data_IF_379299840321
#
_entry.id   IF_379299840321
#
_cell.length_a   1.000
_cell.length_b   1.000
_cell.length_c   1.000
_cell.angle_alpha   90.00
_cell.angle_beta   90.00
_cell.angle_gamma   90.00
#
_symmetry.space_group_name_H-M   'P 1'
#
loop_
_entity.id
_entity.type
_entity.pdbx_description
1 polymer ?
#
# COMPACT_ATOMS: atom_id res chain seq x y z
N UNK A 1 30.17 -51.08 -2.10
CA UNK A 1 28.30 -50.26 -1.24
C UNK A 1 29.03 -49.53 -0.41
N UNK A 2 28.96 -48.88 -0.93
CA UNK A 2 29.26 -47.21 -0.19
C UNK A 2 27.80 -46.44 -0.01
N UNK A 3 27.27 -46.37 1.48
CA UNK A 3 26.46 -45.39 1.41
C UNK A 3 26.89 -44.10 2.06
N UNK A 4 26.87 -43.28 1.32
CA UNK A 4 26.58 -41.93 1.53
C UNK A 4 26.08 -40.84 2.42
N UNK A 5 25.93 -40.90 3.05
CA UNK A 5 25.37 -40.78 4.78
C UNK A 5 25.36 -38.89 4.03
N UNK A 6 24.35 -38.27 3.50
CA UNK A 6 24.39 -36.79 3.21
C UNK A 6 23.50 -36.34 4.59
N UNK A 7 24.42 -35.43 5.85
CA UNK A 7 23.70 -34.65 6.65
C UNK A 7 23.17 -33.77 6.10
N UNK A 8 22.16 -33.50 6.06
CA UNK A 8 21.35 -31.90 5.68
C UNK A 8 21.13 -31.78 7.15
N UNK A 9 22.19 -29.89 7.15
CA UNK A 9 22.42 -29.34 7.88
C UNK A 9 21.05 -27.95 7.91
N UNK A 10 20.06 -28.38 8.78
CA UNK A 10 19.16 -27.09 8.81
C UNK A 10 19.59 -26.19 9.56
N UNK A 11 19.65 -24.78 8.69
CA UNK A 11 19.57 -23.52 9.80
C UNK A 11 18.14 -23.28 9.66
N UNK A 12 17.92 -22.96 10.65
CA UNK A 12 16.91 -22.54 11.08
C UNK A 12 16.97 -21.28 11.67
N UNK A 13 17.28 -20.02 11.20
CA UNK A 13 16.78 -18.87 10.74
C UNK A 13 15.80 -18.22 11.54
N UNK A 14 16.29 -17.92 13.28
CA UNK A 14 15.66 -17.29 14.93
C UNK A 14 15.56 -16.13 14.07
N UNK A 15 14.27 -15.81 13.40
CA UNK A 15 14.43 -14.06 13.51
C UNK A 15 13.44 -13.50 14.93
N UNK A 16 14.82 -13.00 15.25
CA UNK A 16 14.25 -12.02 16.76
C UNK A 16 13.38 -11.03 16.59
N UNK A 17 11.83 -11.30 16.60
CA UNK A 17 10.90 -9.95 16.24
C UNK A 17 11.59 -9.24 17.46
N UNK A 18 12.05 -7.91 17.27
CA UNK A 18 11.62 -6.98 18.24
C UNK A 18 10.85 -6.43 18.54
N UNK A 19 10.14 -6.92 19.40
CA UNK A 19 8.54 -6.14 20.57
C UNK A 19 8.95 -4.57 20.17
N UNK A 20 8.48 -4.51 19.46
CA UNK A 20 7.96 -2.33 18.93
C UNK A 20 7.83 -2.08 20.53
N UNK A 21 9.36 -0.51 20.16
CA UNK A 21 8.95 0.38 21.57
C UNK A 21 7.39 0.93 22.15
N UNK A 22 7.49 0.98 23.33
CA UNK A 22 6.06 1.42 23.94
C UNK A 22 6.47 2.93 24.03
N UNK A 23 4.85 3.59 23.96
CA UNK A 23 5.06 5.24 24.42
C UNK A 23 4.80 5.14 25.74
N UNK A 24 5.87 5.56 26.52
CA UNK A 24 5.63 5.86 27.64
C UNK A 24 4.83 7.40 28.28
N UNK A 25 3.85 6.50 29.62
CA UNK A 25 3.00 7.91 29.97
C UNK A 25 3.73 8.89 30.87
N UNK A 26 3.20 9.70 30.47
CA UNK A 26 4.49 11.20 30.65
C UNK A 26 3.11 12.21 31.34
N UNK A 27 3.87 12.87 32.83
CA UNK A 27 2.33 13.48 33.63
C UNK A 27 0.99 13.30 33.74
N UNK A 28 0.54 11.91 33.29
CA UNK A 28 -0.66 11.56 33.17
C UNK A 28 -1.00 11.50 31.75
N UNK A 29 -0.45 11.58 30.65
CA UNK A 29 -0.64 11.54 29.39
C UNK A 29 0.48 10.83 28.88
N UNK A 30 -0.25 10.21 27.35
CA UNK A 30 0.14 9.69 26.53
C UNK A 30 -0.14 10.16 25.17
N UNK A 31 0.69 11.07 24.43
CA UNK A 31 0.33 12.05 23.48
C UNK A 31 0.93 10.77 22.39
N UNK A 32 0.36 10.58 21.20
CA UNK A 32 0.96 10.14 20.16
C UNK A 32 0.77 10.65 18.27
N UNK A 33 1.39 10.93 18.00
CA UNK A 33 0.95 10.59 16.83
C UNK A 33 0.55 9.68 15.69
N UNK A 34 -0.67 9.32 15.52
CA UNK A 34 -0.73 7.97 14.55
C UNK A 34 0.42 7.74 13.46
N UNK A 35 0.80 8.34 12.73
CA UNK A 35 1.81 8.01 12.17
C UNK A 35 3.38 7.34 12.57
N UNK A 36 3.55 7.13 13.94
CA UNK A 36 4.63 6.89 14.56
C UNK A 36 4.68 5.37 14.67
N UNK A 37 3.64 4.57 13.94
CA UNK A 37 3.88 3.16 13.99
C UNK A 37 3.61 3.01 12.11
N UNK A 38 4.16 1.74 11.88
CA UNK A 38 4.42 1.55 10.52
C UNK A 38 2.29 1.21 10.26
N UNK A 39 1.67 1.70 8.98
CA UNK A 39 -0.05 2.01 8.45
C UNK A 39 -0.45 0.07 8.59
N UNK A 40 -1.33 -0.08 9.28
CA UNK A 40 -1.91 -1.15 8.54
C UNK A 40 -2.38 -1.41 7.32
N UNK A 41 -3.22 -2.21 6.64
CA UNK A 41 -3.72 -2.20 5.12
C UNK A 41 -4.57 -1.07 5.37
N UNK A 42 -4.29 -0.87 3.76
CA UNK A 42 -5.25 0.63 3.40
C UNK A 42 -5.26 1.62 4.14
N UNK A 43 -4.80 1.88 5.43
CA UNK A 43 -4.25 3.21 5.68
C UNK A 43 -2.93 3.67 4.79
N UNK A 44 -3.59 5.22 4.23
CA UNK A 44 -2.24 5.26 3.63
C UNK A 44 -1.82 6.47 4.43
N UNK A 45 -0.58 6.57 4.36
CA UNK A 45 0.23 8.02 5.00
C UNK A 45 -0.25 9.07 4.22
N UNK A 46 -0.82 10.11 4.19
CA UNK A 46 0.10 11.22 3.79
C UNK A 46 0.62 12.50 4.47
N UNK A 47 1.38 13.27 3.63
CA UNK A 47 2.46 14.50 3.89
C UNK A 47 1.98 15.37 3.20
N UNK A 48 2.10 16.96 3.82
CA UNK A 48 1.91 17.80 3.04
C UNK A 48 0.40 17.71 2.93
N UNK A 49 0.34 19.08 2.55
CA UNK A 49 -1.04 19.51 1.54
C UNK A 49 -1.40 18.03 0.74
N UNK A 50 -2.35 17.87 0.63
CA UNK A 50 -3.02 16.77 -0.39
C UNK A 50 -4.40 16.81 -1.02
N UNK A 51 -4.52 16.19 -1.92
CA UNK A 51 -6.04 15.98 -2.36
C UNK A 51 -6.70 14.84 -2.03
N UNK A 52 -7.58 15.11 -1.14
CA UNK A 52 -8.92 13.82 -1.02
C UNK A 52 -9.71 13.50 -1.73
N UNK A 53 -10.26 14.11 -2.91
CA UNK A 53 -11.10 14.01 -3.44
C UNK A 53 -12.24 15.15 -3.67
N UNK A 54 -13.69 15.62 -4.35
CA UNK A 54 -14.31 16.11 -4.26
C UNK A 54 -14.01 17.63 -4.61
N UNK A 55 -12.48 17.88 -5.04
CA UNK A 55 -11.78 19.07 -5.06
C UNK A 55 -11.55 19.50 -3.19
N UNK A 56 -11.03 18.70 -2.41
CA UNK A 56 -11.09 19.58 -1.35
C UNK A 56 -9.58 18.80 -1.05
N UNK A 57 -8.73 20.17 -0.31
CA UNK A 57 -7.22 19.73 0.13
C UNK A 57 -7.15 19.94 1.43
N UNK A 58 -6.89 18.85 2.00
CA UNK A 58 -6.11 18.50 3.78
C UNK A 58 -4.54 18.81 4.01
N UNK A 59 -4.25 18.21 4.67
CA UNK A 59 -3.19 18.15 5.44
C UNK A 59 -3.69 18.03 7.47
N UNK A 60 -2.09 16.90 7.52
CA UNK A 60 -2.39 16.91 9.07
C UNK A 60 -2.18 18.18 9.74
N UNK A 61 -3.34 17.80 11.14
CA UNK A 61 -3.36 19.08 11.71
C UNK A 61 -2.31 19.22 13.23
N UNK A 62 -1.97 18.45 13.79
CA UNK A 62 -0.67 18.18 14.85
C UNK A 62 0.39 18.78 13.88
N UNK A 63 0.73 18.23 13.05
CA UNK A 63 2.39 18.16 12.12
C UNK A 63 2.26 17.66 10.39
N UNK A 64 1.20 18.14 9.81
CA UNK A 64 1.27 18.14 8.45
C UNK A 64 1.76 16.29 7.86
N UNK A 65 1.28 15.46 8.70
CA UNK A 65 0.96 14.28 8.25
C UNK A 65 -0.23 13.18 9.02
N UNK A 66 -0.68 12.35 8.47
CA UNK A 66 -1.98 11.86 9.20
C UNK A 66 -1.91 10.41 8.04
N UNK A 67 -3.23 9.54 8.75
CA UNK A 67 -3.31 8.24 8.10
C UNK A 67 -4.86 8.60 7.33
N UNK A 68 -4.90 8.23 5.83
CA UNK A 68 -6.27 8.58 5.28
C UNK A 68 -6.34 6.54 5.39
N UNK A 69 -7.64 6.61 5.40
CA UNK A 69 -8.03 5.39 5.40
C UNK A 69 -8.96 5.10 3.66
N UNK A 70 -8.73 4.12 3.20
CA UNK A 70 -8.48 3.76 1.61
C UNK A 70 -9.82 2.74 1.68
N UNK A 71 -9.47 2.03 2.24
CA UNK A 71 -10.64 0.34 2.29
C UNK A 71 -11.94 0.37 2.41
N UNK A 72 -12.63 -0.80 2.59
CA UNK A 72 -13.60 -0.59 2.86
C UNK A 72 -14.89 -0.02 1.88
N UNK A 73 -16.56 0.13 1.58
CA UNK A 73 -17.18 1.31 1.58
C UNK A 73 -17.20 2.39 2.50
N UNK A 74 -17.46 3.55 1.92
CA UNK A 74 -17.57 4.78 2.67
C UNK A 74 -19.03 5.08 4.26
N UNK A 75 -19.83 3.90 4.07
CA UNK A 75 -20.54 4.10 5.15
C UNK A 75 -20.56 2.30 5.72
N UNK A 76 -19.65 1.64 5.79
CA UNK A 76 -19.67 0.56 5.73
C UNK A 76 -18.24 -0.17 5.96
N UNK A 77 -17.85 -1.20 6.73
CA UNK A 77 -16.56 -2.19 6.27
C UNK A 77 -16.38 -3.15 7.72
N UNK A 78 -15.84 -3.98 7.63
CA UNK A 78 -14.88 -5.28 8.29
C UNK A 78 -13.89 -4.17 9.06
N UNK A 79 -13.38 -4.94 10.15
CA UNK A 79 -12.10 -4.51 11.15
C UNK A 79 -11.03 -5.19 9.77
N UNK A 80 -10.52 -3.80 9.18
CA UNK A 80 -9.22 -4.10 8.31
C UNK A 80 -8.32 -2.47 8.61
N UNK A 81 -6.96 -3.22 8.13
CA UNK A 81 -5.50 -2.14 8.65
C UNK A 81 -5.89 -2.05 9.94
N UNK A 82 -5.14 -2.99 10.26
CA UNK A 82 -4.84 -2.75 12.29
C UNK A 82 -3.64 -2.01 12.56
N UNK A 83 -3.61 -1.15 13.06
CA UNK A 83 -2.14 -0.64 13.67
C UNK A 83 -2.20 -0.63 15.57
N UNK A 84 -1.38 -1.37 15.48
CA UNK A 84 -1.16 -1.56 16.82
C UNK A 84 0.06 -0.25 17.85
N UNK A 85 -0.49 0.25 18.98
CA UNK A 85 0.24 1.08 19.65
C UNK A 85 0.67 0.58 20.81
N UNK A 86 1.64 0.11 20.83
CA UNK A 86 1.99 -0.80 23.07
C UNK A 86 2.62 1.27 23.57
N UNK A 87 1.70 0.83 24.30
CA UNK A 87 1.64 1.77 25.29
C UNK A 87 1.78 1.68 27.21
N UNK A 88 2.70 2.37 27.37
CA UNK A 88 3.27 1.54 28.97
C UNK A 88 2.65 2.90 30.02
N UNK A 89 2.04 2.46 30.70
CA UNK A 89 1.25 3.55 31.75
C UNK A 89 2.00 3.04 33.19
N UNK A 90 2.47 4.53 33.86
CA UNK A 90 3.19 4.07 34.96
C UNK A 90 2.56 4.27 36.13
N UNK A 91 1.40 5.38 35.69
CA UNK A 91 0.37 6.00 36.71
C UNK A 91 -1.17 5.14 36.49
N UNK A 92 -1.10 4.17 37.51
CA UNK A 92 -2.52 3.58 36.95
C UNK A 92 -3.50 4.48 37.21
N UNK A 93 -4.75 3.87 36.66
CA UNK A 93 -6.12 4.41 36.86
C UNK A 93 -7.18 4.65 35.86
N UNK A 94 -8.07 5.86 36.01
CA UNK A 94 -9.22 5.89 34.46
C UNK A 94 -8.61 6.99 33.63
N UNK A 95 -7.81 6.38 32.69
CA UNK A 95 -8.33 7.33 31.57
C UNK A 95 -8.87 7.33 30.33
N UNK A 96 -8.97 8.65 29.72
CA UNK A 96 -10.20 8.89 28.69
C UNK A 96 -9.15 8.81 27.07
N UNK A 97 -9.45 8.36 26.23
CA UNK A 97 -9.02 8.63 24.92
C UNK A 97 -9.34 9.63 24.07
N UNK A 98 -8.80 10.38 24.01
CA UNK A 98 -9.06 11.83 22.83
C UNK A 98 -8.40 11.21 21.55
N UNK A 99 -9.29 11.49 20.28
CA UNK A 99 -8.22 11.61 18.97
C UNK A 99 -8.57 12.48 17.95
N UNK A 100 -7.78 12.44 17.41
CA UNK A 100 -8.04 13.97 16.62
C UNK A 100 -7.90 13.16 14.84
N UNK A 101 -9.65 13.98 14.57
CA UNK A 101 -9.93 12.62 13.38
C UNK A 101 -11.07 13.76 12.84
N UNK A 102 -10.71 13.43 11.52
CA UNK A 102 -11.78 13.83 10.26
C UNK A 102 -12.52 12.91 9.68
N UNK A 103 -13.69 13.49 9.24
CA UNK A 103 -14.54 12.41 8.41
C UNK A 103 -14.89 13.52 7.05
N UNK A 104 -13.89 12.74 6.09
CA UNK A 104 -14.22 13.10 5.03
C UNK A 104 -15.29 12.43 3.57
N UNK A 105 -16.61 12.57 3.85
CA UNK A 105 -17.54 11.98 2.45
C UNK A 105 -17.45 12.45 1.48
N UNK A 106 -16.25 11.83 0.65
CA UNK A 106 -15.86 12.71 -0.64
C UNK A 106 -17.03 11.69 -1.73
N UNK A 107 -17.15 10.63 -1.75
CA UNK A 107 -18.57 10.19 -2.50
C UNK A 107 -19.70 10.30 -1.92
N UNK A 108 -19.86 9.89 -1.16
CA UNK A 108 -21.67 9.93 -0.93
C UNK A 108 -22.39 12.10 -0.47
N UNK A 109 -21.20 12.97 0.17
CA UNK A 109 -21.18 13.85 0.17
C UNK A 109 -22.23 13.99 1.60
N UNK A 110 -22.46 12.75 2.58
CA UNK A 110 -23.10 12.48 3.54
C UNK A 110 -22.51 12.38 4.28
N UNK A 111 -22.40 13.29 5.94
CA UNK A 111 -21.58 13.47 6.94
C UNK A 111 -21.83 12.45 7.80
N UNK A 112 -22.99 11.45 7.82
CA UNK A 112 -22.95 10.26 8.58
C UNK A 112 -22.26 9.43 7.96
N UNK A 113 -21.57 9.16 6.81
CA UNK A 113 -20.64 8.54 6.38
C UNK A 113 -19.32 8.83 6.43
N UNK A 114 -18.45 8.22 5.80
CA UNK A 114 -16.41 7.80 6.17
C UNK A 114 -16.36 8.84 7.79
N UNK A 115 -17.53 8.57 8.89
CA UNK A 115 -16.97 9.05 9.95
C UNK A 115 -16.64 8.45 11.46
N UNK A 116 -16.14 6.58 10.91
CA UNK A 116 -15.91 5.78 12.36
C UNK A 116 -15.03 4.96 11.46
N UNK A 117 -13.90 5.06 12.90
CA UNK A 117 -13.12 4.02 12.39
C UNK A 117 -13.30 2.39 13.55
N UNK A 118 -12.68 1.61 13.97
CA UNK A 118 -12.89 0.72 14.74
C UNK A 118 -11.51 0.79 15.66
N UNK A 119 -11.86 0.75 17.59
CA UNK A 119 -10.80 0.80 18.54
C UNK A 119 -11.04 -0.10 19.00
N UNK A 120 -9.71 -1.14 19.85
CA UNK A 120 -9.81 -1.35 20.49
C UNK A 120 -8.41 -1.34 21.82
N UNK A 121 -8.68 -1.58 23.20
CA UNK A 121 -8.30 -1.17 24.51
C UNK A 121 -7.78 -3.15 24.78
N UNK A 122 -6.82 -3.87 24.81
CA UNK A 122 -6.59 -5.18 25.17
C UNK A 122 -7.06 -5.08 26.37
N UNK A 123 -7.38 -6.23 27.47
CA UNK A 123 -7.28 -6.51 28.49
C UNK A 123 -9.08 -5.70 29.10
N UNK A 124 -9.60 -4.45 28.20
CA UNK A 124 -10.34 -4.29 29.04
C UNK A 124 -11.81 -5.32 28.90
N UNK A 125 -12.20 -5.58 30.03
CA UNK A 125 -13.32 -6.43 30.49
C UNK A 125 -14.70 -5.93 30.22
N UNK A 126 -14.60 -4.42 30.96
CA UNK A 126 -16.00 -3.73 31.04
C UNK A 126 -16.69 -3.62 29.86
N UNK A 127 -18.00 -3.43 29.18
CA UNK A 127 -18.46 -2.71 28.50
C UNK A 127 -17.68 -3.38 27.06
N UNK A 128 -18.06 -2.31 25.67
CA UNK A 128 -17.47 -2.88 24.34
C UNK A 128 -16.26 -2.65 24.40
N UNK A 129 -15.43 -2.31 25.23
CA UNK A 129 -13.82 -1.73 24.92
C UNK A 129 -13.03 -2.73 24.53
N UNK A 130 -13.48 -4.00 25.46
CA UNK A 130 -12.27 -4.92 25.51
C UNK A 130 -12.20 -5.68 23.88
N UNK A 131 -13.14 -5.34 22.96
CA UNK A 131 -13.22 -5.77 21.26
C UNK A 131 -13.13 -4.51 20.27
N UNK A 132 -12.67 -4.77 19.21
CA UNK A 132 -13.10 -3.77 18.21
C UNK A 132 -14.80 -3.16 18.21
N UNK A 133 -14.36 -1.96 18.40
CA UNK A 133 -15.60 -1.50 18.54
C UNK A 133 -15.65 -0.20 17.62
N UNK A 134 -16.54 0.10 17.07
CA UNK A 134 -16.97 1.35 16.53
C UNK A 134 -16.85 2.90 17.10
N UNK A 135 -15.64 3.53 16.56
CA UNK A 135 -15.61 4.94 17.29
C UNK A 135 -16.01 6.16 16.20
N UNK A 136 -16.52 6.86 16.47
CA UNK A 136 -17.32 7.35 15.64
C UNK A 136 -17.33 9.21 16.02
N UNK A 137 -17.02 9.67 14.96
CA UNK A 137 -16.94 11.37 14.89
C UNK A 137 -18.23 11.55 14.47
N UNK A 138 -18.71 12.93 15.34
CA UNK A 138 -19.96 13.24 14.98
C UNK A 138 -20.11 14.71 14.63
N UNK A 139 -18.44 15.43 14.18
CA UNK A 139 -18.26 16.34 13.64
C UNK A 139 -17.86 16.75 12.76
N UNK A 140 -18.22 18.23 12.56
CA UNK A 140 -18.31 18.96 10.71
C UNK A 140 -17.62 18.01 9.37
N UNK A 141 -17.75 17.67 8.54
CA UNK A 141 -16.80 17.09 7.72
C UNK A 141 -15.82 17.76 6.30
N UNK A 142 -14.61 17.43 6.61
CA UNK A 142 -13.81 17.77 6.29
C UNK A 142 -13.08 18.98 7.02
N UNK A 143 -13.71 18.97 8.70
CA UNK A 143 -12.77 19.56 9.49
C UNK A 143 -12.10 18.45 10.57
N UNK A 144 -10.64 18.82 10.70
CA UNK A 144 -10.68 18.02 12.31
C UNK A 144 -11.05 18.39 13.46
N UNK A 145 -11.15 17.65 14.17
CA UNK A 145 -11.70 17.87 15.76
C UNK A 145 -11.91 16.89 16.48
N UNK A 146 -11.75 16.78 17.94
CA UNK A 146 -11.48 16.09 18.89
C UNK A 146 -13.01 15.29 19.44
N UNK A 147 -12.88 14.22 20.19
CA UNK A 147 -14.08 13.83 20.96
C UNK A 147 -15.14 12.59 19.94
N UNK A 148 -14.53 11.92 19.04
CA UNK A 148 -14.94 10.71 18.96
C UNK A 148 -15.67 9.93 20.15
N UNK A 149 -16.56 9.28 19.79
CA UNK A 149 -17.25 8.58 20.41
C UNK A 149 -17.62 6.89 20.07
N UNK A 150 -17.32 6.10 21.36
CA UNK A 150 -17.62 4.77 21.50
C UNK A 150 -19.15 4.31 20.93
N UNK A 151 -19.35 3.77 20.05
CA UNK A 151 -21.01 2.99 20.18
C UNK A 151 -21.20 1.87 20.33
N UNK A 152 -20.93 1.92 21.88
CA UNK A 152 -21.72 0.35 22.34
C UNK A 152 -23.35 -0.04 21.89
N UNK A 153 -23.51 -0.13 21.09
CA UNK A 153 -24.12 -0.47 20.18
C UNK A 153 -25.11 0.53 19.84
N UNK A 154 -26.05 0.30 18.82
CA UNK A 154 -26.87 1.15 17.96
C UNK A 154 -27.27 2.61 18.46
N UNK A 155 -26.23 3.56 18.11
CA UNK A 155 -26.33 4.81 18.57
C UNK A 155 -26.60 5.29 20.03
N UNK A 156 -25.80 4.35 20.72
CA UNK A 156 -25.07 4.32 22.58
C UNK A 156 -24.33 4.93 22.29
N UNK A 157 -23.98 6.39 22.14
CA UNK A 157 -22.48 6.90 22.55
C UNK A 157 -21.92 7.24 23.67
N UNK A 158 -20.70 6.34 24.12
CA UNK A 158 -20.10 6.64 25.25
C UNK A 158 -19.03 7.56 25.03
N UNK A 159 -18.01 7.36 26.22
CA UNK A 159 -16.51 8.48 25.91
C UNK A 159 -15.99 7.11 25.87
N UNK A 160 -14.67 6.86 25.39
CA UNK A 160 -13.72 5.92 25.58
C UNK A 160 -12.67 5.70 26.59
N UNK A 161 -13.25 5.17 27.97
CA UNK A 161 -12.95 5.46 29.55
C UNK A 161 -12.07 3.79 29.29
N UNK A 162 -11.02 4.37 30.36
CA UNK A 162 -9.99 2.79 30.82
C UNK A 162 -9.49 2.89 31.71
N UNK A 163 -10.00 2.01 32.98
CA UNK A 163 -9.28 1.85 33.83
C UNK A 163 -8.26 0.97 33.56
N UNK A 164 -7.13 1.75 33.75
CA UNK A 164 -5.44 0.61 33.10
C UNK A 164 -4.55 0.89 34.36
N UNK A 165 -4.10 -0.91 34.53
CA UNK A 165 -3.13 -0.88 35.90
C UNK A 165 -1.59 -0.02 35.12
N UNK A 166 -0.70 -0.14 36.30
CA UNK A 166 0.63 0.35 35.42
C UNK A 166 1.30 -1.21 34.57
N UNK A 167 1.72 -0.89 33.42
CA UNK A 167 2.40 -2.10 32.60
C UNK A 167 2.10 -1.50 31.43
N UNK A 168 2.72 -2.55 30.41
CA UNK A 168 2.72 -2.00 29.01
C UNK A 168 1.38 -2.83 28.56
N UNK A 169 0.46 -2.05 27.72
CA UNK A 169 -0.64 -1.90 27.21
C UNK A 169 -1.05 -1.97 25.87
N UNK A 170 -2.00 -2.84 24.78
CA UNK A 170 -1.99 -2.88 23.16
C UNK A 170 -3.09 -1.80 23.04
N UNK A 171 -2.78 -0.30 22.86
CA UNK A 171 -4.40 -0.01 21.79
C UNK A 171 -4.44 -0.46 20.50
N UNK A 172 -5.08 -0.39 19.72
CA UNK A 172 -5.51 -0.62 18.67
C UNK A 172 -6.24 -0.13 17.98
N UNK A 173 -6.13 0.60 16.54
CA UNK A 173 -7.07 1.38 15.63
C UNK A 173 -6.81 0.57 14.31
N UNK A 174 -8.17 0.56 13.62
CA UNK A 174 -8.58 -0.16 12.56
C UNK A 174 -9.39 0.31 11.78
N UNK A 175 -9.30 0.45 10.20
CA UNK A 175 -10.47 0.65 9.83
C UNK A 175 -11.72 0.63 9.66
N UNK A 176 -12.40 1.47 9.14
CA UNK A 176 -13.89 0.92 9.33
C UNK A 176 -14.69 1.56 8.23
N UNK A 177 -14.46 2.90 7.95
CA UNK A 177 -15.48 3.46 6.74
C UNK A 177 -14.31 3.95 6.03
N UNK A 178 -14.34 4.25 4.57
CA UNK A 178 -13.28 4.87 3.29
C UNK A 178 -13.45 6.08 4.19
N UNK A 179 -12.26 6.74 3.94
CA UNK A 179 -12.34 8.13 3.59
C UNK A 179 -12.45 8.79 5.56
N UNK A 180 -12.21 8.08 6.31
CA UNK A 180 -11.62 8.36 7.59
C UNK A 180 -10.64 9.02 7.62
N UNK A 181 -9.63 9.90 8.65
CA UNK A 181 -8.61 10.03 8.42
C UNK A 181 -8.62 10.09 10.44
N UNK A 182 -7.54 9.87 10.52
CA UNK A 182 -6.81 9.76 12.12
C UNK A 182 -5.14 10.85 12.09
N UNK A 183 -5.22 11.86 12.79
CA UNK A 183 -3.99 12.29 12.74
C UNK A 183 -2.77 11.86 14.39
N UNK A 184 -3.80 12.19 15.19
CA UNK A 184 -3.45 12.77 16.59
C UNK A 184 -3.70 11.54 17.53
N UNK A 185 -3.52 10.34 18.51
CA UNK A 185 -4.30 10.56 20.15
C UNK A 185 -3.70 10.92 21.32
N UNK A 186 -4.45 11.35 22.19
CA UNK A 186 -4.23 11.59 23.68
C UNK A 186 -4.91 10.34 24.31
N UNK A 187 -4.02 9.86 25.11
CA UNK A 187 -4.50 8.96 26.41
C UNK A 187 -4.46 10.11 27.03
N UNK A 188 -5.23 10.32 28.62
CA UNK A 188 -5.29 11.54 29.61
C UNK A 188 -5.85 11.15 30.60
N UNK A 189 -4.97 10.57 31.86
CA UNK A 189 -5.67 10.44 33.22
C UNK A 189 -6.84 11.39 33.09
N UNK A 190 -7.81 11.16 34.02
CA UNK A 190 -8.71 11.55 33.94
C UNK A 190 -8.50 13.25 34.75
N UNK A 191 -7.73 13.15 35.67
CA UNK A 191 -7.47 14.53 36.55
C UNK A 191 -6.68 15.37 35.55
N UNK A 192 -6.22 15.54 33.71
CA UNK A 192 -5.43 15.91 33.25
C UNK A 192 -6.78 17.35 32.64
N UNK A 193 -6.07 18.42 33.13
CA UNK A 193 -6.88 19.58 32.04
C UNK A 193 -6.74 19.84 30.55
N UNK A 194 -7.19 20.13 30.10
CA UNK A 194 -6.81 20.97 28.40
C UNK A 194 -6.18 19.84 27.58
N UNK A 195 -6.34 17.90 27.51
CA UNK A 195 -5.61 17.13 26.85
C UNK A 195 -5.68 16.99 25.65
N UNK A 196 -6.42 17.85 24.79
CA UNK A 196 -6.44 18.05 23.37
C UNK A 196 -5.81 19.46 23.05
N UNK A 197 -4.73 19.88 23.63
CA UNK A 197 -3.88 20.67 23.56
C UNK A 197 -2.96 20.58 22.02
N UNK A 198 -2.79 21.21 20.86
CA UNK A 198 -2.05 20.25 20.19
C UNK A 198 -0.41 20.74 20.70
N UNK A 199 -0.28 21.50 21.31
CA UNK A 199 1.08 21.99 21.79
C UNK A 199 1.76 21.32 23.10
N UNK A 200 0.95 20.16 23.04
CA UNK A 200 1.52 19.12 24.23
C UNK A 200 2.63 18.34 23.77
N UNK A 201 3.58 17.97 24.35
CA UNK A 201 4.73 16.98 23.86
C UNK A 201 4.13 15.48 23.40
N UNK A 202 5.02 15.04 22.18
CA UNK A 202 4.83 13.84 22.04
C UNK A 202 5.39 13.13 23.05
N UNK A 203 4.68 11.75 23.22
CA UNK A 203 5.53 10.77 24.20
C UNK A 203 6.99 10.00 23.94
N UNK A 204 7.60 10.14 24.56
CA UNK A 204 8.53 9.46 24.49
C UNK A 204 8.69 7.71 24.63
N UNK A 205 9.40 7.18 23.86
CA UNK A 205 9.52 5.71 23.47
C UNK A 205 10.58 4.92 24.76
N UNK A 206 10.19 3.74 25.18
CA UNK A 206 10.61 3.36 26.23
C UNK A 206 12.10 3.12 25.58
N UNK A 207 12.14 2.53 24.76
CA UNK A 207 13.52 1.96 24.45
C UNK A 207 15.01 3.54 24.24
N UNK A 208 14.46 4.44 24.22
CA UNK A 208 14.82 5.91 24.04
C UNK A 208 15.08 6.58 22.71
N UNK A 209 14.24 5.86 21.83
CA UNK A 209 14.01 6.34 20.43
C UNK A 209 13.26 7.46 20.69
N UNK A 210 13.26 8.50 20.14
CA UNK A 210 12.13 9.97 19.66
C UNK A 210 11.08 9.63 18.69
N UNK A 211 10.06 9.86 19.15
CA UNK A 211 8.85 10.04 17.97
C UNK A 211 8.92 11.28 17.76
N UNK A 212 8.99 11.10 15.89
CA UNK A 212 8.59 12.58 15.13
C UNK A 212 7.63 12.52 14.37
N UNK A 213 7.40 13.51 14.26
CA UNK A 213 6.08 13.88 13.46
C UNK A 213 6.37 13.97 12.37
N UNK A 214 5.56 13.21 11.56
CA UNK A 214 5.81 12.99 10.00
C UNK A 214 5.97 11.32 9.70
N UNK A 215 6.25 10.51 10.43
CA UNK A 215 6.41 9.26 10.74
C UNK A 215 7.26 8.61 11.16
N UNK A 216 7.78 8.81 12.18
CA UNK A 216 9.35 9.30 13.17
C UNK A 216 10.33 7.85 13.18
N UNK A 217 10.48 7.49 11.89
CA UNK A 217 11.71 6.64 11.61
C UNK A 217 11.87 7.63 9.92
N UNK A 218 13.24 7.58 9.70
CA UNK A 218 13.29 7.55 8.39
C UNK A 218 13.37 6.34 7.23
N UNK A 219 11.85 6.17 7.64
CA UNK A 219 10.99 4.98 6.85
C UNK A 219 10.89 5.51 5.17
N UNK A 220 12.22 4.57 4.69
CA UNK A 220 12.11 5.09 2.71
C UNK A 220 10.50 4.36 2.86
N UNK A 221 9.78 5.31 2.23
CA UNK A 221 8.50 4.85 1.58
C UNK A 221 8.67 3.73 1.01
N UNK A 222 7.14 2.58 0.95
CA UNK A 222 7.49 1.62 -0.05
C UNK A 222 6.80 1.54 -1.29
N UNK A 223 8.17 1.66 -1.87
CA UNK A 223 7.63 1.68 -3.37
C UNK A 223 7.50 1.10 -4.10
N UNK A 224 6.85 0.64 -5.09
CA UNK A 224 7.13 -0.55 -6.66
C UNK A 224 7.89 0.10 -7.26
N UNK A 225 9.40 -0.03 -7.65
CA UNK A 225 10.36 0.63 -8.82
C UNK A 225 10.03 -0.24 -10.05
N UNK A 226 10.39 -1.57 -10.01
CA UNK A 226 10.57 -2.70 -11.09
C UNK A 226 9.41 -3.46 -10.76
N UNK A 227 8.81 -4.10 -11.74
CA UNK A 227 8.25 -3.32 -13.36
C UNK A 227 7.74 -1.93 -13.21
N UNK A 228 8.27 -1.68 -13.79
CA UNK A 228 7.45 -0.15 -14.43
C UNK A 228 6.04 0.12 -14.42
N UNK A 229 5.16 0.90 -14.21
CA UNK A 229 3.67 0.96 -14.68
C UNK A 229 3.35 1.10 -15.85
N UNK A 230 2.51 0.39 -15.97
CA UNK A 230 1.93 0.27 -17.62
C UNK A 230 2.10 -0.71 -18.07
N UNK A 231 3.34 -1.68 -17.79
CA UNK A 231 4.27 -2.41 -18.41
C UNK A 231 3.14 -4.31 -19.02
N UNK A 232 3.24 -4.75 -19.77
CA UNK A 232 2.46 -6.42 -19.52
C UNK A 232 3.65 -6.97 -18.94
N UNK A 233 3.15 -8.15 -18.36
CA UNK A 233 4.04 -9.20 -18.13
C UNK A 233 3.98 -10.56 -19.08
N UNK A 234 5.12 -11.40 -19.59
CA UNK A 234 4.41 -12.32 -20.11
C UNK A 234 4.14 -13.87 -18.94
N UNK A 235 3.19 -14.67 -18.63
CA UNK A 235 2.87 -15.75 -18.04
C UNK A 235 4.30 -16.52 -18.04
N UNK A 236 4.33 -17.19 -17.27
CA UNK A 236 5.58 -17.76 -17.03
C UNK A 236 7.03 -17.59 -17.24
N UNK A 237 7.21 -16.40 -17.00
CA UNK A 237 8.88 -15.33 -17.33
C UNK A 237 9.13 -15.07 -16.24
N UNK A 238 9.88 -15.05 -15.79
CA UNK A 238 10.82 -15.03 -14.50
C UNK A 238 10.90 -13.82 -14.85
N UNK A 239 10.22 -12.65 -13.95
CA UNK A 239 10.54 -10.76 -13.59
C UNK A 239 11.43 -10.76 -12.08
N UNK A 240 12.76 -9.44 -12.12
CA UNK A 240 13.00 -9.25 -10.70
C UNK A 240 11.83 -8.12 -10.37
N UNK A 241 11.56 -8.10 -9.56
CA UNK A 241 10.54 -6.74 -8.40
C UNK A 241 11.48 -6.42 -7.84
N UNK A 242 11.69 -4.86 -7.52
CA UNK A 242 12.65 -4.26 -7.09
C UNK A 242 11.56 -3.05 -6.52
N UNK A 243 12.07 -2.64 -5.47
CA UNK A 243 11.17 -1.70 -4.52
C UNK A 243 12.11 -1.05 -3.54
N UNK A 244 11.75 0.28 -3.12
CA UNK A 244 12.33 0.93 -1.67
C UNK A 244 11.24 0.73 -0.85
N UNK A 245 12.03 0.77 0.36
CA UNK A 245 10.96 0.47 2.02
C UNK A 245 11.86 -0.67 2.52
N UNK A 246 11.91 -0.08 4.01
CA UNK A 246 12.28 -1.38 5.05
C UNK A 246 11.77 -2.46 5.00
N UNK A 247 12.37 -3.24 5.06
CA UNK A 247 11.81 -5.03 5.62
C UNK A 247 10.20 -5.07 4.49
N UNK A 248 10.47 -5.20 3.65
CA UNK A 248 9.58 -5.67 2.18
C UNK A 248 9.54 -6.94 2.36
N UNK A 249 7.87 -6.97 2.17
CA UNK A 249 7.21 -8.54 1.89
C UNK A 249 6.20 -8.09 0.65
N UNK A 250 6.67 -9.23 -0.31
CA UNK A 250 6.18 -9.19 -1.57
C UNK A 250 5.03 -10.58 -2.23
N UNK A 251 4.18 -10.18 -2.10
CA UNK A 251 2.90 -10.69 -2.92
C UNK A 251 2.14 -10.66 -4.24
N UNK A 252 1.25 -11.42 -4.59
CA UNK A 252 0.42 -11.46 -5.58
C UNK A 252 -1.01 -11.72 -5.63
N UNK A 253 -1.55 -11.02 -6.37
CA UNK A 253 -3.18 -11.90 -6.33
C UNK A 253 -3.35 -11.49 -8.08
N UNK A 254 -3.81 -12.91 -8.44
CA UNK A 254 -3.72 -13.29 -9.71
C UNK A 254 -5.03 -13.46 -10.32
N UNK A 255 -5.39 -12.34 -11.26
CA UNK A 255 -6.72 -12.00 -12.04
C UNK A 255 -7.10 -11.00 -11.00
N UNK A 256 -6.51 -10.59 -10.19
CA UNK A 256 -6.30 -9.26 -9.29
C UNK A 256 -8.21 -9.05 -9.16
N UNK A 257 -8.85 -10.07 -8.96
CA UNK A 257 -10.19 -10.72 -7.98
C UNK A 257 -9.98 -10.16 -6.41
N UNK A 258 -9.47 -9.79 -5.64
CA UNK A 258 -9.27 -9.72 -4.52
C UNK A 258 -9.34 -11.05 -3.28
N UNK A 259 -9.47 -11.93 -4.37
CA UNK A 259 -9.30 -13.06 -3.56
C UNK A 259 -7.75 -13.92 -3.63
N UNK A 260 -7.44 -13.80 -2.27
CA UNK A 260 -6.00 -14.09 -2.01
C UNK A 260 -4.83 -14.38 -2.50
N UNK A 261 -3.37 -13.72 -1.59
CA UNK A 261 -2.43 -13.24 -1.70
C UNK A 261 -1.33 -14.42 -1.67
N UNK A 262 -0.42 -14.89 -2.49
CA UNK A 262 0.47 -15.47 -2.94
C UNK A 262 1.75 -15.08 -2.76
N UNK A 263 2.17 -15.66 -0.99
CA UNK A 263 3.50 -14.76 -1.35
C UNK A 263 5.18 -15.08 -1.91
N UNK A 264 5.65 -14.23 -2.85
CA UNK A 264 6.44 -14.42 -3.74
C UNK A 264 7.85 -14.22 -2.51
N UNK A 265 8.16 -13.62 -1.73
CA UNK A 265 9.67 -13.17 -1.39
C UNK A 265 9.43 -11.78 -0.24
N UNK A 266 10.75 -11.79 0.30
CA UNK A 266 11.37 -10.50 1.23
C UNK A 266 12.30 -9.78 0.66
N UNK A 267 12.75 -8.55 1.07
CA UNK A 267 13.72 -7.60 0.96
C UNK A 267 13.57 -6.53 -0.67
N UNK A 268 14.30 -5.97 -0.74
CA UNK A 268 14.09 -4.94 -1.48
C UNK A 268 14.41 -5.50 -3.10
N UNK A 269 14.59 -6.68 -3.36
CA UNK A 269 14.41 -7.48 -4.41
C UNK A 269 14.34 -8.89 -4.39
N UNK A 270 12.87 -8.90 -5.11
CA UNK A 270 12.36 -10.18 -5.12
C UNK A 270 12.18 -10.96 -6.55
N UNK A 271 12.65 -12.71 -7.13
CA UNK A 271 12.53 -13.22 -8.14
C UNK A 271 11.35 -13.47 -8.30
N UNK A 272 10.59 -13.57 -9.50
CA UNK A 272 9.26 -13.87 -9.13
C UNK A 272 8.86 -14.62 -10.55
N UNK A 273 8.49 -15.63 -10.83
CA UNK A 273 7.60 -16.63 -11.86
C UNK A 273 6.22 -16.17 -12.23
N UNK A 274 6.13 -15.07 -13.32
CA UNK A 274 4.66 -14.56 -13.66
C UNK A 274 3.70 -16.04 -13.72
N UNK A 275 2.06 -16.36 -12.78
CA UNK A 275 1.82 -17.73 -13.25
C UNK A 275 1.56 -17.69 -14.95
N UNK A 276 1.35 -19.05 -14.77
CA UNK A 276 0.59 -19.15 -16.28
C UNK A 276 -1.27 -19.82 -15.65
N UNK A 277 -2.08 -19.40 -16.70
CA UNK A 277 -2.65 -19.90 -16.99
C UNK A 277 -4.21 -19.11 -16.04
N UNK A 278 -3.54 -17.84 -15.90
CA UNK A 278 -4.40 -16.47 -15.18
C UNK A 278 -5.94 -16.68 -16.23
N UNK A 279 -6.87 -16.67 -16.04
CA UNK A 279 -8.39 -16.79 -16.60
C UNK A 279 -8.78 -15.06 -16.86
N UNK A 280 -9.47 -14.63 -17.49
CA UNK A 280 -9.99 -13.46 -17.57
C UNK A 280 -10.71 -13.07 -16.16
N UNK A 281 -10.43 -11.62 -16.19
CA UNK A 281 -8.99 -10.69 -16.29
C UNK A 281 -7.69 -11.40 -16.56
N UNK A 282 -6.75 -10.93 -17.48
CA UNK A 282 -5.84 -11.32 -17.23
C UNK A 282 -5.37 -10.40 -16.88
N UNK A 283 -4.85 -10.21 -16.09
CA UNK A 283 -4.23 -9.26 -14.89
C UNK A 283 -3.82 -9.90 -14.00
N UNK A 284 -2.78 -9.06 -13.02
CA UNK A 284 -2.14 -9.86 -12.03
C UNK A 284 -1.77 -8.46 -10.91
N UNK A 285 -1.87 -8.43 -9.82
CA UNK A 285 -1.84 -7.41 -8.80
C UNK A 285 -1.02 -7.52 -8.40
N UNK A 286 0.36 -6.92 -7.95
CA UNK A 286 1.88 -7.08 -7.54
C UNK A 286 1.69 -6.23 -6.15
N UNK A 287 1.76 -6.49 -4.99
CA UNK A 287 1.83 -5.97 -3.71
C UNK A 287 3.30 -6.14 -2.58
N UNK A 288 3.76 -4.98 -2.33
CA UNK A 288 5.08 -4.71 -1.45
C UNK A 288 4.65 -4.01 -0.29
N UNK A 289 4.79 -4.78 1.05
CA UNK A 289 4.21 -4.50 2.35
C UNK A 289 5.47 -4.04 3.19
N UNK A 290 5.82 -3.02 3.31
CA UNK A 290 6.82 -2.48 4.41
C UNK A 290 6.95 -1.65 5.46
N UNK A 291 7.50 -1.27 6.25
CA UNK A 291 7.56 -0.42 7.45
C UNK A 291 7.36 1.01 6.83
N UNK A 292 7.61 1.03 5.83
CA UNK A 292 6.96 2.52 5.15
C UNK A 292 5.70 2.49 4.47
N UNK A 293 4.67 1.36 4.68
CA UNK A 293 3.49 1.25 4.42
C UNK A 293 3.73 0.09 3.22
N UNK A 294 2.11 0.39 2.58
CA UNK A 294 2.15 -0.58 1.33
C UNK A 294 2.15 -0.16 0.09
N UNK A 295 2.90 -0.64 -0.96
CA UNK A 295 2.22 -0.57 -2.30
C UNK A 295 1.88 -1.21 -3.11
N UNK A 296 0.80 -1.56 -3.74
CA UNK A 296 0.31 -2.32 -5.21
C UNK A 296 0.17 -1.83 -6.74
N UNK A 297 0.41 -2.15 -7.49
CA UNK A 297 0.45 -2.34 -8.98
C UNK A 297 -0.28 -3.02 -9.37
N UNK A 298 -1.19 -3.00 -10.25
CA UNK A 298 -1.57 -3.90 -11.57
C UNK A 298 -1.15 -4.06 -13.17
N UNK A 299 -0.90 -5.09 -13.65
CA UNK A 299 -0.52 -5.29 -14.72
C UNK A 299 -1.06 -6.40 -15.78
N UNK A 300 -0.68 -6.09 -16.97
CA UNK A 300 -1.46 -6.75 -17.50
C UNK A 300 -0.88 -7.84 -18.02
N UNK A 301 -1.31 -9.64 -18.18
CA UNK A 301 -0.72 -10.32 -18.51
C UNK A 301 -0.28 -11.00 -20.24
N UNK A 302 0.35 -11.30 -20.79
CA UNK A 302 0.54 -12.01 -21.97
C UNK A 302 0.55 -13.43 -21.68
N UNK A 303 -0.10 -14.23 -22.81
CA UNK A 303 -0.02 -15.57 -22.54
C UNK A 303 1.48 -16.12 -23.34
N UNK A 304 2.09 -17.07 -22.85
CA UNK A 304 3.59 -17.79 -23.85
C UNK A 304 2.90 -17.55 -25.14
N UNK A 305 3.81 -17.42 -25.92
CA UNK A 305 3.48 -17.91 -27.45
C UNK A 305 2.58 -17.16 -28.45
N UNK A 306 1.98 -16.32 -27.88
CA UNK A 306 1.74 -14.64 -29.11
C UNK A 306 2.55 -13.79 -29.37
N UNK A 307 2.89 -14.37 -30.38
CA UNK A 307 3.95 -13.65 -31.95
C UNK A 307 3.16 -12.89 -31.84
N UNK A 308 2.84 -11.91 -32.11
CA UNK A 308 2.17 -10.61 -32.44
C UNK A 308 2.48 -10.53 -33.67
N UNK A 309 2.04 -11.18 -34.34
CA UNK A 309 2.24 -10.91 -36.46
C UNK A 309 1.10 -10.27 -37.01
N UNK A 310 1.92 -8.84 -37.02
CA UNK A 310 1.12 -7.87 -38.14
C UNK A 310 1.16 -8.30 -38.88
N UNK A 311 -0.29 -8.55 -39.73
CA UNK A 311 -0.50 -8.68 -40.44
C UNK A 311 -0.39 -7.63 -41.87
N UNK A 312 0.13 -7.93 -42.79
CA UNK A 312 1.00 -6.75 -43.48
C UNK A 312 -0.10 -6.76 -44.48
N UNK A 313 -1.03 -7.29 -44.94
CA UNK A 313 -2.44 -7.47 -45.62
C UNK A 313 -2.53 -5.97 -46.14
N UNK A 314 -1.70 -5.50 -46.78
CA UNK A 314 -2.29 -4.36 -47.38
C UNK A 314 -0.66 -3.29 -48.01
N UNK A 315 0.11 -4.07 -48.31
CA UNK A 315 1.36 -4.00 -49.15
C UNK A 315 1.06 -3.91 -50.48
N UNK A 316 0.17 -2.92 -51.26
CA UNK A 316 0.37 -2.53 -52.53
C UNK A 316 1.78 -1.71 -53.25
N UNK A 317 2.55 -2.53 -53.30
CA UNK A 317 4.11 -2.22 -54.13
C UNK A 317 3.17 -1.58 -55.39
N UNK A 318 3.53 -0.11 -55.49
CA UNK A 318 3.83 0.53 -56.47
C UNK A 318 4.89 0.57 -56.76
N UNK A 319 5.47 0.12 -57.89
CA UNK A 319 7.06 0.36 -58.54
C UNK A 319 6.90 1.57 -59.12
N UNK A 320 7.09 2.59 -58.74
CA UNK A 320 8.02 3.94 -59.76
C UNK A 320 9.33 4.26 -59.21
N UNK A 321 9.59 4.05 -60.62
CA UNK A 321 10.93 4.49 -60.76
C UNK A 321 11.51 5.74 -60.02
N UNK A 322 13.17 5.74 -59.49
CA UNK A 322 13.56 7.05 -58.96
C UNK A 322 13.50 7.36 -57.87
N UNK A 323 14.51 6.90 -57.28
CA UNK A 323 14.77 8.10 -55.74
C UNK A 323 13.81 8.75 -54.56
N UNK A 324 12.90 8.07 -53.94
CA UNK A 324 12.28 8.92 -53.21
C UNK A 324 12.26 7.96 -51.53
N UNK A 325 12.47 8.36 -50.82
CA UNK A 325 12.27 7.76 -49.18
C UNK A 325 11.23 6.89 -49.14
N UNK A 326 11.48 5.82 -48.93
CA UNK A 326 10.12 4.63 -47.75
C UNK A 326 9.44 5.71 -46.81
N UNK A 327 8.02 5.73 -46.59
CA UNK A 327 7.02 6.45 -45.95
C UNK A 327 6.23 5.27 -45.66
N UNK A 328 6.60 5.07 -44.28
CA UNK A 328 5.91 3.83 -43.28
C UNK A 328 4.56 4.36 -42.67
N UNK A 329 3.49 3.61 -42.73
CA UNK A 329 2.15 4.27 -41.81
C UNK A 329 1.22 3.25 -40.78
N UNK A 330 1.91 3.88 -39.87
CA UNK A 330 1.00 3.21 -38.42
C UNK A 330 0.01 3.51 -38.16
N UNK A 331 -1.02 3.35 -38.01
CA UNK A 331 -2.22 4.48 -37.80
C UNK A 331 -2.64 5.33 -38.03
N UNK A 332 -2.49 5.47 -39.16
CA UNK A 332 -2.99 6.35 -40.07
C UNK A 332 -2.15 7.39 -40.06
N UNK A 333 -0.77 7.42 -39.63
CA UNK A 333 0.53 8.47 -39.35
C UNK A 333 1.15 8.17 -39.85
N UNK A 334 1.86 9.04 -40.79
CA UNK A 334 2.94 8.44 -42.01
C UNK A 334 4.66 9.09 -41.44
N UNK A 335 5.40 7.97 -41.02
CA UNK A 335 6.76 8.05 -40.25
C UNK A 335 7.39 7.90 -41.56
N UNK A 336 8.35 8.56 -41.70
CA UNK A 336 9.67 8.74 -41.75
C UNK A 336 10.71 8.27 -41.55
N UNK A 337 11.18 6.97 -41.83
CA UNK A 337 11.92 5.87 -40.94
C UNK A 337 13.45 6.22 -41.61
N UNK A 338 14.54 6.50 -41.53
CA UNK A 338 15.58 6.58 -41.71
C UNK A 338 16.52 5.22 -41.37
N UNK A 339 15.90 4.28 -40.69
CA UNK A 339 16.32 3.29 -40.59
C UNK A 339 14.89 2.14 -40.22
N UNK A 340 13.85 1.25 -40.30
CA UNK A 340 13.85 0.25 -39.15
C UNK A 340 13.87 0.13 -37.82
N UNK A 341 15.42 0.22 -37.66
CA UNK A 341 15.79 -0.03 -36.66
C UNK A 341 15.65 1.33 -35.07
N UNK A 342 15.22 2.84 -35.68
CA UNK A 342 14.70 3.53 -35.12
C UNK A 342 13.35 3.34 -34.60
N UNK A 343 12.38 2.49 -35.65
CA UNK A 343 10.99 2.62 -35.52
C UNK A 343 10.59 1.35 -34.83
N UNK A 344 11.85 0.00 -34.68
CA UNK A 344 11.59 -0.78 -33.48
C UNK A 344 11.97 -0.56 -32.34
N UNK A 345 12.84 0.27 -31.98
CA UNK A 345 13.43 0.80 -31.17
C UNK A 345 12.26 1.78 -29.82
N UNK A 346 11.66 2.46 -31.10
CA UNK A 346 10.47 3.56 -30.81
C UNK A 346 9.31 2.67 -29.70
N UNK A 347 9.26 1.22 -29.95
CA UNK A 347 7.63 0.52 -29.71
C UNK A 347 8.89 -1.08 -28.24
N UNK A 348 9.60 -0.66 -28.22
CA UNK A 348 10.79 -1.36 -27.15
C UNK A 348 10.70 -3.07 -27.97
N UNK A 349 10.99 -3.09 -29.26
CA UNK A 349 11.23 -4.22 -29.74
C UNK A 349 12.58 -4.23 -30.21
N UNK A 350 13.38 -5.33 -29.93
CA UNK A 350 15.31 -5.55 -29.80
C UNK A 350 16.03 -6.14 -30.94
N UNK A 351 15.40 -6.50 -32.04
CA UNK A 351 16.00 -6.98 -32.93
C UNK A 351 14.82 -7.44 -34.34
N UNK A 352 15.50 -6.64 -35.35
CA UNK A 352 14.98 -6.99 -37.02
C UNK A 352 16.45 -7.54 -37.72
N UNK A 353 15.99 -8.96 -37.89
CA UNK A 353 16.71 -9.62 -38.93
C UNK A 353 16.11 -9.72 -40.36
N UNK A 354 16.88 -9.99 -41.58
CA UNK A 354 15.74 -9.64 -42.84
C UNK A 354 16.96 -11.06 -43.64
N UNK A 355 16.16 -11.78 -43.50
CA UNK A 355 17.35 -12.72 -44.76
C UNK A 355 16.30 -12.82 -46.24
N UNK A 356 17.17 -13.25 -47.21
CA UNK A 356 17.19 -12.84 -48.57
C UNK A 356 16.93 -14.28 -49.21
N UNK A 357 16.15 -15.33 -49.54
CA UNK A 357 16.84 -16.33 -50.49
C UNK A 357 16.20 -16.00 -51.98
N UNK A 358 16.95 -16.78 -53.10
CA UNK A 358 17.20 -16.06 -54.15
C UNK A 358 15.97 -16.83 -55.26
N UNK A 359 15.02 -17.05 -54.72
CA UNK A 359 13.54 -17.49 -55.36
C UNK A 359 12.24 -16.95 -54.37
N UNK A 360 12.02 -15.97 -55.10
CA UNK A 360 10.86 -14.95 -54.48
C UNK A 360 9.41 -16.13 -53.85
N UNK A 361 9.10 -15.25 -52.77
CA UNK A 361 7.74 -15.67 -52.06
C UNK A 361 7.52 -16.70 -50.88
N UNK A 362 8.21 -16.82 -50.07
CA UNK A 362 7.69 -16.69 -48.78
C UNK A 362 8.63 -16.10 -47.51
N UNK A 363 8.36 -15.22 -46.97
CA UNK A 363 9.20 -14.87 -45.48
C UNK A 363 8.59 -15.65 -44.40
N UNK A 364 9.43 -16.46 -43.81
CA UNK A 364 9.13 -16.93 -42.77
C UNK A 364 9.82 -16.15 -41.23
N UNK A 365 8.79 -15.49 -40.81
CA UNK A 365 9.34 -14.95 -39.16
C UNK A 365 9.60 -16.10 -38.57
N UNK A 366 10.80 -16.05 -38.31
CA UNK A 366 11.52 -16.72 -36.39
C UNK A 366 11.98 -15.82 -35.80
N UNK A 367 11.46 -16.08 -34.41
CA UNK A 367 11.61 -15.40 -33.68
C UNK A 367 12.45 -16.36 -32.47
N UNK A 368 13.63 -16.27 -32.18
CA UNK A 368 14.26 -17.27 -31.10
C UNK A 368 15.33 -16.30 -30.56
N UNK A 369 15.01 -16.06 -29.19
CA UNK A 369 15.77 -15.54 -27.96
C UNK A 369 17.43 -15.81 -28.64
N UNK A 370 18.08 -14.74 -28.58
CA UNK A 370 20.38 -14.96 -28.33
C UNK A 370 20.16 -13.65 -26.62
N UNK A 371 21.15 -14.52 -26.01
CA UNK A 371 21.41 -13.96 -25.02
C UNK A 371 22.81 -12.61 -25.67
N UNK A 372 23.01 -11.63 -24.64
CA UNK A 372 23.60 -10.46 -25.11
C UNK A 372 25.34 -11.45 -25.30
#
# INVERSE_FOLDING_TARGET
MNWICASFLLIVSIAWQTAAAAFVEEDGLVVVECESVPPGSEWQLRTGAYDIGGGHTTAGASCNACYHFTGNAENSGGVTGEMLYPIKITNPGMYVLHMLVMEAPVESNDGTWANDCYIKMEGQTEGCDGNFTKYVYLGGSFSWGWDPKIECGQHNFVTADYDLDAGIHNFYIAGRSKNFLVDRFVLAKSSVSNPTDLSLPLSSLDDGSEQTCGGGGDWTPTVIESPAEGTSLVMGSTITLEGTGDNLSWSYDANSDGEGNVSIGTGNTAEFEVPTGVDDPKTITITAVGDGGSASRTYDLLDQGVTVVYDIDGFRRQHRSKSTAAFYTLDGRRLRARSLREAAASVGMSAVVLVRNGDGATAKLLVSDLPR
#
